data_IF_644599080843
#
_entry.id   IF_644599080843
#
_cell.length_a   1.000
_cell.length_b   1.000
_cell.length_c   1.000
_cell.angle_alpha   90.00
_cell.angle_beta   90.00
_cell.angle_gamma   90.00
#
_symmetry.space_group_name_H-M   'P 1'
#
loop_
_entity.id
_entity.type
_entity.pdbx_description
1 polymer ?
#
# COMPACT_ATOMS: atom_id res chain seq x y z
N UNK A 1 -22.80 -3.49 4.06
CA UNK A 1 -23.41 -3.04 3.45
C UNK A 1 -22.06 -2.41 2.50
N UNK A 2 -22.47 -2.40 1.39
CA UNK A 2 -21.00 -1.44 0.56
C UNK A 2 -21.76 0.07 0.45
N UNK A 3 -21.44 1.34 0.95
CA UNK A 3 -21.84 2.41 0.68
C UNK A 3 -20.63 2.60 -0.38
N UNK A 4 -21.44 3.43 -1.54
CA UNK A 4 -20.92 4.11 -2.26
C UNK A 4 -20.07 5.58 -2.04
N UNK A 5 -19.01 6.03 -2.87
CA UNK A 5 -18.34 7.43 -2.57
C UNK A 5 -18.00 7.86 -4.02
N UNK A 6 -18.05 9.24 -3.48
CA UNK A 6 -17.30 10.30 -5.03
C UNK A 6 -15.99 9.42 -4.70
N UNK A 7 -14.96 9.61 -5.72
CA UNK A 7 -13.67 9.55 -5.48
C UNK A 7 -13.04 10.72 -6.02
N UNK A 8 -11.67 11.09 -5.14
CA UNK A 8 -10.82 12.13 -5.50
C UNK A 8 -9.78 11.73 -6.07
N UNK A 9 -8.94 12.49 -7.12
CA UNK A 9 -7.87 11.35 -7.79
C UNK A 9 -6.57 12.47 -7.20
N UNK A 10 -5.51 11.97 -7.04
CA UNK A 10 -4.37 12.39 -6.63
C UNK A 10 -3.25 11.94 -7.43
N UNK A 11 -1.97 12.79 -9.08
CA UNK A 11 -1.23 11.96 -9.21
C UNK A 11 -0.12 12.69 -8.31
N UNK A 12 1.15 11.99 -8.02
CA UNK A 12 2.26 12.23 -6.97
C UNK A 12 3.72 11.29 -8.00
N UNK A 13 4.64 12.09 -8.21
CA UNK A 13 6.25 11.38 -8.62
C UNK A 13 7.01 11.64 -7.29
N UNK A 14 7.60 10.19 -7.05
CA UNK A 14 8.95 10.14 -5.56
C UNK A 14 9.92 10.11 -6.92
N UNK A 15 11.16 10.73 -5.96
CA UNK A 15 12.44 10.48 -7.07
C UNK A 15 13.43 9.73 -6.29
N UNK A 16 14.81 9.33 -6.62
CA UNK A 16 15.65 8.70 -6.77
C UNK A 16 16.11 8.40 -5.27
N UNK A 17 16.19 7.31 -4.28
CA UNK A 17 16.74 7.58 -3.18
C UNK A 17 15.59 7.57 -1.86
N UNK A 18 14.18 8.12 -2.50
CA UNK A 18 13.17 8.22 -1.77
C UNK A 18 13.20 6.68 -1.44
N UNK A 19 12.21 6.47 0.23
CA UNK A 19 11.79 5.14 0.34
C UNK A 19 9.89 5.89 0.10
N UNK A 20 9.57 4.98 -0.80
CA UNK A 20 8.32 4.72 -1.31
C UNK A 20 7.35 4.51 -0.27
N UNK A 21 7.19 3.43 0.33
CA UNK A 21 6.11 3.15 1.24
C UNK A 21 5.82 4.34 2.44
N UNK A 22 6.95 4.82 3.65
CA UNK A 22 7.54 6.28 3.96
C UNK A 22 6.64 7.25 3.48
N UNK A 23 7.14 7.71 1.73
CA UNK A 23 6.65 8.70 1.58
C UNK A 23 4.98 8.79 1.09
N UNK A 24 4.43 7.58 1.00
CA UNK A 24 3.13 7.48 0.50
C UNK A 24 2.42 7.41 1.48
N UNK A 25 2.63 7.03 3.33
CA UNK A 25 2.09 7.35 4.62
C UNK A 25 2.11 8.79 4.67
N UNK A 26 3.28 9.62 4.25
CA UNK A 26 3.94 10.70 4.88
C UNK A 26 2.87 11.66 3.76
N UNK A 27 2.37 11.50 2.69
CA UNK A 27 1.23 11.74 1.79
C UNK A 27 -0.23 11.66 2.14
N UNK A 28 -0.09 10.96 2.63
CA UNK A 28 -1.63 10.46 3.20
C UNK A 28 -2.09 11.32 4.76
N UNK A 29 -0.81 11.54 5.09
CA UNK A 29 -1.22 11.66 6.75
C UNK A 29 -1.51 13.20 6.25
N UNK A 30 -0.51 14.12 5.61
CA UNK A 30 -0.35 15.43 4.80
C UNK A 30 -1.78 16.43 4.65
N UNK A 31 -2.10 15.00 3.23
CA UNK A 31 -3.84 15.89 3.04
C UNK A 31 -4.90 14.87 3.71
N UNK A 32 -4.74 14.40 4.95
CA UNK A 32 -5.85 14.04 5.56
C UNK A 32 -6.61 13.35 5.12
N UNK A 33 -6.20 12.17 4.07
CA UNK A 33 -6.99 11.12 3.42
C UNK A 33 -7.31 10.24 4.40
N UNK A 34 -8.44 9.46 3.85
CA UNK A 34 -9.39 8.96 5.51
C UNK A 34 -9.65 7.30 4.24
N UNK A 35 -9.99 7.41 3.35
CA UNK A 35 -10.00 5.94 2.68
C UNK A 35 -9.17 6.22 1.24
N UNK A 36 -7.78 5.96 1.62
CA UNK A 36 -6.70 6.21 0.28
C UNK A 36 -6.65 4.88 -0.24
N UNK A 37 -6.32 4.64 -0.95
CA UNK A 37 -6.26 3.16 -1.96
C UNK A 37 -4.82 4.10 -3.35
N UNK A 38 -3.90 3.00 -3.74
CA UNK A 38 -3.53 3.14 -5.07
C UNK A 38 -4.70 2.97 -6.17
N UNK A 39 -4.15 3.59 -7.25
CA UNK A 39 -5.44 3.37 -8.79
C UNK A 39 -4.18 2.85 -9.74
N UNK A 40 -2.85 3.32 -9.38
CA UNK A 40 -1.75 2.49 -10.39
C UNK A 40 -0.36 3.06 -9.81
N UNK A 41 0.85 2.71 -10.36
CA UNK A 41 2.13 2.65 -10.17
C UNK A 41 2.62 2.19 -11.26
N UNK A 42 3.92 3.07 -11.40
CA UNK A 42 4.85 2.29 -12.52
C UNK A 42 5.90 3.12 -12.08
N UNK A 43 7.20 2.60 -11.77
CA UNK A 43 8.40 2.92 -11.96
C UNK A 43 9.92 1.91 -11.73
N UNK A 44 10.46 2.30 -10.85
CA UNK A 44 11.90 1.21 -10.19
C UNK A 44 12.24 1.50 -8.72
N UNK A 45 13.03 0.59 -8.53
CA UNK A 45 13.30 0.55 -6.91
C UNK A 45 14.61 -0.45 -7.05
N UNK A 46 15.43 0.11 -6.07
CA UNK A 46 17.18 -0.19 -5.99
C UNK A 46 17.11 -1.62 -4.92
N UNK A 47 15.61 -1.57 -3.80
CA UNK A 47 15.90 -2.30 -2.90
C UNK A 47 14.22 -1.97 -2.56
N UNK A 48 13.54 -3.84 -2.15
CA UNK A 48 12.30 -3.94 -1.48
C UNK A 48 12.66 -5.42 -0.37
N UNK A 49 11.57 -4.85 0.57
CA UNK A 49 11.78 -6.00 2.05
C UNK A 49 9.77 -6.60 1.47
N UNK A 50 9.69 -7.34 0.99
CA UNK A 50 8.43 -8.15 1.14
C UNK A 50 8.04 -9.08 1.95
N UNK A 51 7.15 -9.56 2.58
CA UNK A 51 6.59 -10.85 3.36
C UNK A 51 5.60 -11.51 2.21
N UNK A 52 5.84 -13.00 1.98
CA UNK A 52 5.51 -14.07 0.80
C UNK A 52 4.70 -14.80 1.09
N UNK A 53 3.81 -15.20 0.87
CA UNK A 53 2.51 -16.08 0.93
C UNK A 53 2.64 -17.19 2.20
N UNK A 54 3.49 -17.81 2.02
CA UNK A 54 4.50 -18.98 3.41
C UNK A 54 4.28 -18.62 4.29
N UNK A 55 4.11 -17.53 4.84
CA UNK A 55 3.88 -16.97 6.27
C UNK A 55 2.72 -17.55 7.30
N UNK A 56 2.69 -18.92 8.06
CA UNK A 56 1.92 -19.83 8.71
C UNK A 56 1.41 -19.28 9.78
N UNK A 57 0.62 -19.83 10.61
CA UNK A 57 0.56 -18.98 11.96
C UNK A 57 1.44 -19.27 12.93
N UNK A 58 2.69 -20.27 12.48
CA UNK A 58 3.90 -21.09 13.36
C UNK A 58 4.63 -20.13 12.52
N UNK A 59 4.68 -19.68 11.44
CA UNK A 59 6.07 -19.23 11.12
C UNK A 59 5.63 -17.93 10.11
N UNK A 60 5.60 -16.78 10.64
CA UNK A 60 5.03 -15.38 10.44
C UNK A 60 5.73 -14.95 9.56
N UNK A 61 7.07 -15.23 9.15
CA UNK A 61 7.87 -14.46 8.53
C UNK A 61 8.99 -14.67 7.99
N UNK A 62 8.20 -15.60 6.48
CA UNK A 62 9.01 -15.21 5.28
C UNK A 62 9.41 -14.41 4.72
N UNK A 63 10.71 -13.17 4.91
CA UNK A 63 10.78 -12.26 4.51
C UNK A 63 11.91 -12.31 3.53
N UNK A 64 11.71 -11.88 2.17
CA UNK A 64 12.50 -11.70 1.08
C UNK A 64 12.86 -10.34 0.78
N UNK A 65 14.29 -10.09 1.40
CA UNK A 65 14.76 -9.34 0.93
C UNK A 65 15.56 -8.58 -0.33
N UNK A 66 14.84 -7.83 -0.84
CA UNK A 66 15.68 -7.53 -2.53
C UNK A 66 16.66 -6.64 -2.36
N UNK A 67 18.13 -6.69 -3.47
CA UNK A 67 18.71 -5.67 -3.85
C UNK A 67 19.14 -6.17 -5.19
N UNK A 68 18.90 -4.70 -5.75
CA UNK A 68 18.94 -4.86 -7.21
C UNK A 68 18.30 -4.08 -8.07
N UNK A 69 18.44 -3.79 -9.45
CA UNK A 69 17.31 -2.68 -9.67
C UNK A 69 16.17 -3.75 -10.39
N UNK A 70 15.28 -3.31 -9.93
CA UNK A 70 13.82 -3.60 -10.38
C UNK A 70 12.67 -2.67 -11.04
N UNK A 71 11.73 -3.06 -11.77
CA UNK A 71 10.85 -2.22 -12.93
C UNK A 71 9.57 -2.64 -11.70
N UNK A 72 8.51 -1.74 -11.15
CA UNK A 72 7.32 -1.83 -10.54
C UNK A 72 6.46 -1.79 -11.46
N UNK A 73 5.83 -2.79 -11.88
CA UNK A 73 5.20 -3.26 -12.77
C UNK A 73 3.41 -3.50 -11.77
N UNK A 74 3.15 -3.68 -10.99
CA UNK A 74 1.85 -3.22 -9.79
C UNK A 74 2.55 -3.20 -8.59
N UNK A 75 1.68 -2.43 -8.20
CA UNK A 75 1.26 -1.72 -6.57
C UNK A 75 -0.07 -1.77 -6.78
N UNK A 76 -0.61 -2.47 -5.55
CA UNK A 76 -1.68 -2.13 -5.51
C UNK A 76 -2.24 -2.40 -3.72
N UNK A 77 -2.97 -1.77 -3.36
CA UNK A 77 -3.62 -1.99 -1.82
C UNK A 77 -4.26 -0.12 -0.92
N UNK A 78 -4.40 -0.43 -0.23
CA UNK A 78 -5.24 0.46 0.59
C UNK A 78 -3.76 1.38 1.46
N UNK A 79 -4.53 2.50 1.38
CA UNK A 79 -3.21 3.42 2.39
C UNK A 79 -3.17 4.02 3.74
N UNK A 80 -4.06 3.58 4.16
CA UNK A 80 -4.66 4.16 5.60
C UNK A 80 -3.66 4.09 6.80
N UNK A 81 -3.46 4.69 7.98
CA UNK A 81 -2.47 4.47 8.96
C UNK A 81 -1.58 3.45 8.63
N UNK A 82 -2.55 2.17 8.66
CA UNK A 82 -1.67 1.09 8.94
C UNK A 82 -2.36 0.05 7.37
N UNK A 83 -1.36 0.72 6.42
CA UNK A 83 -1.22 0.43 4.74
C UNK A 83 -1.33 -1.29 4.81
N UNK A 84 -1.85 -1.23 3.84
CA UNK A 84 -1.98 -2.82 2.77
C UNK A 84 -1.65 -2.59 1.83
N UNK A 85 -0.27 -3.00 1.57
CA UNK A 85 0.37 -3.00 0.16
C UNK A 85 1.16 -4.45 -0.62
N UNK A 86 0.57 -4.10 -1.54
CA UNK A 86 1.09 -5.87 -2.50
C UNK A 86 1.86 -4.73 -3.77
N UNK A 87 3.14 -5.62 -3.86
CA UNK A 87 3.52 -5.20 -5.33
C UNK A 87 4.06 -6.57 -5.94
N UNK A 88 4.13 -6.29 -7.58
CA UNK A 88 5.02 -6.87 -8.25
C UNK A 88 6.18 -6.54 -8.88
N UNK A 89 7.36 -6.96 -8.69
CA UNK A 89 8.85 -6.30 -9.12
C UNK A 89 9.17 -7.19 -10.12
N UNK A 90 9.84 -6.41 -11.24
CA UNK A 90 10.32 -7.75 -12.32
C UNK A 90 11.49 -6.99 -12.20
N UNK A 91 12.84 -8.41 -12.61
CA UNK A 91 13.95 -8.06 -12.82
C UNK A 91 14.57 -7.61 -14.37
N UNK A 92 16.21 -7.69 -14.48
CA UNK A 92 16.27 -7.44 -16.15
C UNK A 92 16.16 -8.71 -16.89
N UNK A 93 15.48 -9.95 -16.44
CA UNK A 93 15.70 -10.88 -17.24
C UNK A 93 13.69 -10.89 -17.42
N UNK A 94 13.60 -9.70 -17.01
CA UNK A 94 11.35 -9.66 -16.47
C UNK A 94 11.25 -10.65 -15.71
N UNK A 95 11.93 -11.50 -15.05
CA UNK A 95 11.02 -12.71 -14.27
C UNK A 95 10.28 -11.53 -12.94
N UNK A 96 9.42 -11.92 -12.63
CA UNK A 96 8.55 -11.13 -11.54
C UNK A 96 8.55 -12.37 -10.06
N UNK A 97 8.81 -11.31 -8.85
CA UNK A 97 8.67 -11.24 -7.84
C UNK A 97 7.46 -10.80 -7.21
N UNK A 98 6.95 -11.16 -6.29
CA UNK A 98 5.52 -9.94 -5.60
C UNK A 98 5.45 -10.97 -4.40
N UNK A 99 4.81 -9.70 -3.46
CA UNK A 99 4.71 -9.72 -2.11
C UNK A 99 4.02 -8.70 -1.25
N UNK A 100 3.93 -9.00 0.09
CA UNK A 100 3.01 -7.83 1.03
C UNK A 100 4.11 -6.76 0.94
N UNK A 101 4.52 -5.74 1.12
CA UNK A 101 4.87 -4.57 1.17
C UNK A 101 6.04 -4.23 2.44
N UNK A 102 6.74 -4.95 2.92
CA UNK A 102 6.92 -4.27 4.73
C UNK A 102 8.16 -3.13 4.12
N UNK A 103 8.54 -2.28 3.68
CA UNK A 103 9.13 -1.02 3.05
C UNK A 103 10.43 -1.37 2.89
N UNK A 104 11.52 -0.57 3.03
CA UNK A 104 12.76 -0.41 2.44
C UNK A 104 12.63 -0.60 0.77
N UNK A 105 11.46 0.31 0.33
CA UNK A 105 10.92 0.13 -0.73
C UNK A 105 11.46 1.69 -1.71
N UNK A 106 13.06 1.39 -1.88
CA UNK A 106 14.02 2.44 -2.38
C UNK A 106 13.84 2.82 -3.95
N UNK A 107 13.26 4.12 -4.27
CA UNK A 107 12.71 4.32 -5.47
C UNK A 107 14.58 4.55 -6.04
N UNK A 108 14.58 3.78 -7.40
CA UNK A 108 15.60 3.99 -8.69
C UNK A 108 16.09 5.25 -9.11
N UNK A 109 14.48 5.44 -10.07
CA UNK A 109 14.38 6.17 -11.02
C UNK A 109 13.77 6.99 -10.95
N UNK A 110 11.79 6.34 -10.93
CA UNK A 110 11.15 7.64 -10.59
C UNK A 110 10.07 6.54 -10.17
N UNK A 111 8.88 6.77 -9.02
CA UNK A 111 7.80 6.14 -9.06
C UNK A 111 6.44 6.93 -8.61
N UNK A 112 6.25 7.06 -10.35
CA UNK A 112 4.73 7.55 -10.50
C UNK A 112 3.42 6.84 -9.88
N UNK A 113 2.88 7.58 -8.79
CA UNK A 113 1.73 6.69 -8.31
C UNK A 113 0.37 7.96 -8.25
N UNK A 114 -0.30 7.14 -8.16
CA UNK A 114 -2.22 7.88 -8.62
C UNK A 114 -2.34 7.41 -7.87
N UNK A 115 -2.85 8.16 -6.15
CA UNK A 115 -3.44 7.92 -5.40
C UNK A 115 -5.20 8.37 -5.97
N UNK A 116 -6.27 7.51 -5.04
CA UNK A 116 -7.50 7.29 -4.81
C UNK A 116 -7.61 7.80 -3.58
N UNK A 117 -8.89 8.53 -3.12
CA UNK A 117 -9.15 8.43 -1.64
C UNK A 117 -11.06 8.70 -2.21
N UNK A 118 -11.57 7.59 -1.48
CA UNK A 118 -13.22 7.32 -1.51
C UNK A 118 -13.93 8.52 -0.67
N UNK A 119 -14.21 9.92 -0.68
CA UNK A 119 -14.17 11.40 0.02
C UNK A 119 -15.18 10.41 1.36
N UNK A 120 -16.41 9.93 0.77
CA UNK A 120 -17.13 9.85 1.76
C UNK A 120 -17.12 8.39 2.70
N UNK A 121 -15.86 7.54 2.44
CA UNK A 121 -15.96 6.71 3.21
C UNK A 121 -14.82 7.16 4.29
N UNK A 122 -14.22 5.73 5.39
CA UNK A 122 -13.14 5.91 6.45
C UNK A 122 -13.25 4.35 6.14
N UNK A 123 -11.51 4.29 6.21
CA UNK A 123 -10.99 2.98 6.25
C UNK A 123 -10.55 2.69 7.72
N UNK A 124 -10.50 2.00 8.45
CA UNK A 124 -10.25 1.21 9.40
C UNK A 124 -9.49 0.27 9.71
N UNK A 125 -8.72 -0.62 10.39
CA UNK A 125 -8.64 -2.34 10.84
C UNK A 125 -8.84 -2.37 11.90
N UNK A 126 -9.46 -3.14 12.59
CA UNK A 126 -10.45 -4.19 13.38
C UNK A 126 -9.44 -5.49 13.47
N UNK A 127 -8.98 -6.00 14.91
CA UNK A 127 -8.50 -7.35 15.13
C UNK A 127 -9.76 -7.89 14.54
N UNK A 128 -9.84 -8.96 13.91
CA UNK A 128 -10.65 -10.51 13.89
C UNK A 128 -10.10 -11.83 14.12
N UNK A 129 -11.00 -12.33 15.10
CA UNK A 129 -10.52 -13.21 15.53
C UNK A 129 -10.32 -14.43 14.52
N UNK A 130 -11.35 -14.23 13.10
CA UNK A 130 -11.06 -15.66 12.18
C UNK A 130 -9.86 -16.20 11.63
N UNK A 131 -9.39 -14.71 11.36
CA UNK A 131 -8.26 -14.42 10.46
C UNK A 131 -6.94 -14.30 11.30
N UNK A 132 -6.85 -13.89 12.57
CA UNK A 132 -6.15 -13.12 13.70
C UNK A 132 -4.90 -11.72 13.27
N UNK A 133 -5.91 -11.43 12.34
CA UNK A 133 -5.15 -10.16 11.91
C UNK A 133 -5.96 -9.23 11.78
N UNK A 134 -5.70 -7.52 12.17
CA UNK A 134 -6.66 -6.34 11.57
C UNK A 134 -6.89 -6.27 10.44
N UNK A 135 -8.13 -6.44 9.89
CA UNK A 135 -8.54 -6.28 8.82
C UNK A 135 -9.76 -5.23 8.61
N UNK A 136 -9.39 -5.03 7.06
CA UNK A 136 -9.90 -3.86 7.00
C UNK A 136 -11.62 -3.74 7.32
N UNK A 137 -12.20 -2.60 7.80
CA UNK A 137 -13.12 -2.04 8.07
C UNK A 137 -13.49 -0.75 7.41
N UNK A 138 -14.84 -0.70 6.44
CA UNK A 138 -14.93 0.45 5.62
C UNK A 138 -16.28 1.07 6.40
N UNK A 139 -16.17 2.57 7.07
CA UNK A 139 -17.65 3.00 7.19
C UNK A 139 -17.61 3.95 6.25
N UNK A 140 -19.04 4.76 6.49
CA UNK A 140 -19.00 6.11 5.83
C UNK A 140 -18.59 7.29 7.09
N UNK A 141 -18.45 8.31 6.71
CA UNK A 141 -18.22 9.37 7.35
C UNK A 141 -19.20 9.98 8.30
N UNK A 142 -20.39 9.76 7.92
CA UNK A 142 -21.95 9.90 8.83
C UNK A 142 -21.54 8.85 10.11
N UNK A 143 -21.41 7.63 9.60
CA UNK A 143 -21.36 6.21 10.59
C UNK A 143 -20.34 7.17 11.99
N UNK A 144 -19.08 7.57 11.41
CA UNK A 144 -17.81 8.01 12.38
C UNK A 144 -18.21 8.81 12.78
N UNK A 145 -18.73 9.97 11.93
CA UNK A 145 -19.55 11.24 13.46
C UNK A 145 -20.61 10.98 14.32
N UNK A 146 -21.39 9.99 14.18
CA UNK A 146 -22.18 9.23 14.90
C UNK A 146 -21.68 8.45 16.37
N UNK A 147 -20.35 8.01 16.05
CA UNK A 147 -19.88 7.21 16.78
C UNK A 147 -18.69 7.87 17.68
N UNK A 148 -18.29 9.03 17.42
CA UNK A 148 -17.44 10.27 18.30
C UNK A 148 -18.23 10.79 19.26
#
# INVERSE_FOLDING_TARGET
>A
MAAGSALRVHAVRFGPGQELFGSLQAFVEERRLRAPFIITCVGSVTRATLRLANATATNTNEVLQLSGRYEIVSLVGTLNSDAHLHISLADAQGATVGGHVLGDLEVFTTAEVVVGDAVDLQFSREPDPRTGFPELVVLTRSEVERAA
#
